data_IF_020573019884
#
_entry.id   IF_020573019884
#
_cell.length_a   1.000
_cell.length_b   1.000
_cell.length_c   1.000
_cell.angle_alpha   90.00
_cell.angle_beta   90.00
_cell.angle_gamma   90.00
#
_symmetry.space_group_name_H-M   'P 1'
#
loop_
_entity.id
_entity.type
_entity.pdbx_description
1 polymer ?
#
# COMPACT_ATOMS: atom_id res chain seq x y z
N UNK A 1 9.99 -2.95 -18.95
CA UNK A 1 8.18 -3.22 -18.15
C UNK A 1 7.11 -2.57 -17.36
N UNK A 2 6.18 -2.27 -18.09
CA UNK A 2 5.01 -1.02 -17.71
C UNK A 2 4.48 -1.71 -17.17
N UNK A 3 3.92 -0.73 -15.72
CA UNK A 3 2.75 -0.95 -15.24
C UNK A 3 1.66 -0.55 -15.63
N UNK A 4 1.31 0.07 -17.10
CA UNK A 4 0.59 0.51 -17.36
C UNK A 4 -0.78 -0.19 -16.88
N UNK A 5 -1.99 0.86 -16.82
CA UNK A 5 -3.34 0.07 -16.13
C UNK A 5 -3.23 -0.65 -15.21
N UNK A 6 -2.33 -0.36 -14.24
CA UNK A 6 -2.20 -1.31 -12.86
C UNK A 6 -3.02 0.11 -12.16
N UNK A 7 -3.67 -0.67 -10.96
CA UNK A 7 -3.84 -0.12 -9.47
C UNK A 7 -3.23 -0.88 -8.75
N UNK A 8 -2.40 -0.21 -8.43
CA UNK A 8 -2.39 -0.14 -6.52
C UNK A 8 -2.12 0.41 -5.42
N UNK A 9 -2.92 -0.05 -4.74
CA UNK A 9 -3.15 0.16 -3.65
C UNK A 9 -1.84 0.24 -2.70
N UNK A 10 -1.44 1.69 -1.91
CA UNK A 10 -0.40 1.63 -0.96
C UNK A 10 -0.91 1.78 0.49
N UNK A 11 -0.44 1.15 1.62
CA UNK A 11 -0.91 1.63 2.72
C UNK A 11 0.26 2.02 3.93
N UNK A 12 0.09 3.96 3.96
CA UNK A 12 1.40 4.48 4.55
C UNK A 12 2.54 5.07 3.67
N UNK A 13 2.52 6.08 3.97
CA UNK A 13 2.77 7.32 3.82
C UNK A 13 4.42 7.92 4.54
N UNK A 14 3.83 7.89 5.30
CA UNK A 14 5.08 8.54 6.50
C UNK A 14 6.00 7.36 6.22
N UNK A 15 7.50 8.01 7.21
CA UNK A 15 8.72 7.44 6.87
C UNK A 15 8.37 6.28 7.97
N UNK A 16 7.25 6.26 9.55
CA UNK A 16 7.15 5.08 10.24
C UNK A 16 5.83 5.51 10.90
N UNK A 17 5.63 4.48 11.60
CA UNK A 17 4.02 4.80 12.66
C UNK A 17 3.94 6.28 13.72
N UNK A 18 3.38 6.66 13.87
CA UNK A 18 2.91 7.66 14.86
C UNK A 18 3.54 9.29 14.22
N UNK A 19 3.53 9.52 13.48
CA UNK A 19 3.61 10.71 12.45
C UNK A 19 3.97 10.74 11.26
N UNK A 20 3.00 12.40 10.80
CA UNK A 20 2.55 12.86 9.41
C UNK A 20 3.93 12.78 8.85
N UNK A 21 5.09 13.21 9.66
CA UNK A 21 6.08 13.12 8.62
C UNK A 21 6.59 12.42 7.36
N UNK A 22 7.08 12.66 6.14
CA UNK A 22 6.85 12.51 5.25
C UNK A 22 8.61 12.48 4.56
N UNK A 23 9.20 13.59 5.04
CA UNK A 23 10.55 13.67 4.38
C UNK A 23 11.55 12.04 4.82
N UNK A 24 11.83 11.55 3.28
CA UNK A 24 12.84 10.75 3.64
C UNK A 24 12.04 9.43 3.70
N UNK A 25 10.47 9.65 3.79
CA UNK A 25 10.14 8.43 3.54
C UNK A 25 10.42 7.63 1.99
N UNK A 26 10.83 6.50 2.12
CA UNK A 26 10.89 5.37 1.55
C UNK A 26 9.11 5.44 0.70
N UNK A 27 8.24 5.58 1.39
CA UNK A 27 6.88 5.18 1.24
C UNK A 27 6.41 6.45 -0.59
N UNK A 28 6.97 7.52 -0.38
CA UNK A 28 7.49 8.67 -1.48
C UNK A 28 8.32 8.16 -2.80
N UNK A 29 9.10 7.37 -2.86
CA UNK A 29 9.76 6.72 -3.65
C UNK A 29 9.28 5.62 -4.26
N UNK A 30 8.63 4.87 -3.72
CA UNK A 30 7.80 3.96 -4.59
C UNK A 30 6.61 4.51 -5.06
N UNK A 31 5.91 5.10 -4.40
CA UNK A 31 5.22 6.18 -5.25
C UNK A 31 5.17 6.57 -6.63
N UNK A 32 6.79 7.16 -6.35
CA UNK A 32 7.25 7.80 -7.29
C UNK A 32 7.44 6.65 -8.62
N UNK A 33 8.42 5.72 -8.31
CA UNK A 33 9.09 4.49 -9.28
C UNK A 33 7.25 4.09 -9.60
N UNK A 34 5.79 3.66 -8.91
CA UNK A 34 4.67 3.28 -9.56
C UNK A 34 4.20 4.28 -10.77
N UNK A 35 4.49 5.60 -10.05
CA UNK A 35 3.85 6.62 -11.20
C UNK A 35 4.38 6.64 -12.62
N UNK A 36 6.01 6.52 -12.36
CA UNK A 36 6.70 6.82 -13.52
C UNK A 36 6.82 5.20 -14.50
N UNK A 37 6.31 4.15 -13.90
CA UNK A 37 6.06 2.40 -14.76
C UNK A 37 4.58 2.91 -15.23
N UNK A 38 4.12 3.88 -15.00
CA UNK A 38 2.89 4.55 -15.72
C UNK A 38 1.25 3.22 -14.91
N UNK A 39 1.69 2.97 -13.03
CA UNK A 39 0.65 2.33 -12.17
C UNK A 39 -0.14 3.82 -12.20
N UNK A 40 -1.36 3.43 -11.78
CA UNK A 40 -2.53 4.11 -10.77
C UNK A 40 -2.06 3.96 -9.45
N UNK A 41 -1.83 4.82 -8.30
CA UNK A 41 -2.02 4.71 -7.22
C UNK A 41 -2.97 5.26 -6.18
N UNK A 42 -3.76 4.27 -5.17
CA UNK A 42 -4.74 4.78 -4.68
C UNK A 42 -3.87 5.21 -2.83
N UNK A 43 -3.37 5.61 -2.25
CA UNK A 43 -3.00 5.73 -0.72
C UNK A 43 -3.50 5.97 0.10
N UNK A 44 -3.47 5.47 1.16
CA UNK A 44 -4.01 5.68 2.50
C UNK A 44 -2.76 5.78 3.44
N UNK A 45 -3.50 7.10 4.79
CA UNK A 45 -1.96 7.02 5.88
C UNK A 45 -2.85 7.74 6.96
N UNK A 46 -2.78 7.03 8.07
CA UNK A 46 -3.65 7.99 9.03
C UNK A 46 -3.08 9.30 9.73
N UNK A 47 -2.20 9.71 9.22
CA UNK A 47 -1.73 11.52 9.33
C UNK A 47 -0.45 11.74 8.60
N UNK A 48 -0.24 11.19 7.34
CA UNK A 48 0.50 11.82 6.54
C UNK A 48 -0.08 12.16 5.34
N UNK A 49 -1.70 12.02 5.26
CA UNK A 49 -2.31 12.46 3.88
C UNK A 49 -2.38 13.58 3.40
N UNK A 50 -2.61 15.01 4.23
CA UNK A 50 -2.35 15.87 4.11
C UNK A 50 -0.28 16.49 3.63
N UNK A 51 0.10 15.87 4.18
CA UNK A 51 1.36 15.87 3.83
C UNK A 51 1.78 15.45 2.35
N UNK A 52 1.39 14.17 2.07
CA UNK A 52 1.64 13.51 0.72
C UNK A 52 0.76 14.79 -0.49
N UNK A 53 -0.76 14.91 0.05
CA UNK A 53 -1.11 16.27 -0.97
C UNK A 53 -0.98 17.21 -1.31
N UNK A 54 0.40 17.43 -0.40
CA UNK A 54 1.25 18.24 -1.13
C UNK A 54 2.50 18.46 -2.01
N UNK A 55 3.10 17.20 -2.19
CA UNK A 55 3.60 16.82 -2.89
C UNK A 55 3.15 16.20 -4.11
N UNK A 56 1.92 15.14 -3.86
CA UNK A 56 1.66 14.63 -5.26
C UNK A 56 0.79 15.38 -5.80
N UNK A 57 -0.38 16.22 -5.26
CA UNK A 57 -1.08 16.75 -5.85
C UNK A 57 -1.99 15.96 -6.05
N UNK A 58 -2.32 16.04 -7.38
CA UNK A 58 -3.97 15.17 -8.08
C UNK A 58 -2.93 14.05 -8.95
N UNK A 59 -1.74 13.48 -8.47
CA UNK A 59 -0.82 12.70 -9.24
C UNK A 59 -1.57 11.35 -8.70
N UNK A 60 -2.15 10.92 -7.51
CA UNK A 60 -2.54 9.52 -7.18
C UNK A 60 -3.91 9.98 -6.09
N UNK A 61 -4.68 9.23 -6.30
CA UNK A 61 -5.85 8.90 -5.45
C UNK A 61 -5.47 9.06 -3.45
N UNK A 62 -6.55 9.16 -2.93
CA UNK A 62 -6.52 9.91 -1.56
C UNK A 62 -7.61 8.78 -0.81
N UNK A 63 -7.36 7.67 -0.48
CA UNK A 63 -8.70 6.71 0.14
C UNK A 63 -9.09 7.18 1.74
N UNK A 64 -10.42 6.76 1.82
CA UNK A 64 -10.23 7.44 3.15
C UNK A 64 -10.18 6.66 4.38
N UNK A 65 -9.79 5.40 4.41
CA UNK A 65 -9.50 4.63 5.11
C UNK A 65 -8.26 3.55 4.40
N UNK A 66 -7.46 2.22 4.58
CA UNK A 66 -6.85 1.79 4.16
C UNK A 66 -7.99 0.39 3.41
N UNK A 67 -8.88 0.03 3.37
CA UNK A 67 -10.12 -0.81 2.92
C UNK A 67 -10.49 -0.11 1.47
N UNK A 68 -10.76 1.55 1.82
CA UNK A 68 -11.02 2.21 0.55
C UNK A 68 -10.24 2.27 -0.22
N UNK A 69 -8.45 1.99 0.27
CA UNK A 69 -7.58 1.96 -0.64
C UNK A 69 -7.53 0.85 -1.31
N UNK A 70 -8.11 -0.01 -1.31
CA UNK A 70 -7.90 -1.39 -1.95
C UNK A 70 -8.80 -1.97 -2.92
N UNK A 71 -9.67 -1.17 -3.09
CA UNK A 71 -11.16 -1.18 -4.18
C UNK A 71 -10.55 -1.23 -5.85
N UNK A 72 -10.47 -2.52 -6.35
CA UNK A 72 -10.31 -3.08 -7.67
C UNK A 72 -8.87 -2.79 -7.48
N UNK A 73 -7.89 -2.79 -6.69
CA UNK A 73 -6.42 -2.82 -6.97
C UNK A 73 -6.11 -4.00 -7.11
N UNK A 74 -4.82 -4.03 -8.28
CA UNK A 74 -4.14 -5.66 -8.73
C UNK A 74 -3.32 -5.60 -7.88
N UNK A 75 -2.59 -4.57 -6.56
CA UNK A 75 -1.58 -5.28 -5.79
C UNK A 75 -1.90 -4.32 -4.17
N UNK A 76 -1.49 -4.30 -3.04
CA UNK A 76 -1.13 -3.94 -2.25
C UNK A 76 0.04 -3.79 -2.03
N UNK A 77 0.59 -2.43 -1.98
CA UNK A 77 2.15 -2.03 -1.03
C UNK A 77 1.79 -1.99 0.44
N UNK A 78 2.52 -2.56 1.04
CA UNK A 78 2.74 -2.20 2.98
C UNK A 78 4.02 -1.42 3.12
N UNK A 79 3.72 -0.32 3.32
CA UNK A 79 4.94 1.01 3.59
C UNK A 79 5.17 1.58 4.69
N UNK A 80 4.50 1.66 5.73
CA UNK A 80 4.52 1.88 7.12
C UNK A 80 3.57 1.01 8.25
N UNK A 81 4.21 0.71 9.32
CA UNK A 81 4.28 -0.43 9.95
C UNK A 81 3.01 -0.16 10.75
N UNK A 82 1.52 0.67 10.59
CA UNK A 82 0.58 1.64 11.24
C UNK A 82 -0.36 0.64 12.16
N UNK A 83 -0.11 0.79 13.05
CA UNK A 83 -1.00 -0.63 13.63
C UNK A 83 -2.40 -1.08 13.14
N UNK A 84 -3.26 0.17 12.74
CA UNK A 84 -4.49 -0.82 12.27
C UNK A 84 -4.32 -1.70 10.82
N UNK A 85 -2.92 -1.76 10.48
CA UNK A 85 -2.71 -2.51 9.14
C UNK A 85 -2.12 -3.81 9.49
N UNK A 86 -1.83 -4.14 10.89
CA UNK A 86 -1.17 -5.20 11.82
C UNK A 86 -2.60 -6.75 11.29
N UNK A 87 -3.86 -6.50 11.46
CA UNK A 87 -4.80 -7.00 11.66
C UNK A 87 -5.88 -6.66 10.75
N UNK A 88 -5.87 -6.51 9.65
CA UNK A 88 -7.08 -6.87 8.43
C UNK A 88 -7.96 -7.59 8.58
N UNK A 89 -9.01 -7.05 8.18
CA UNK A 89 -9.91 -8.03 7.85
C UNK A 89 -9.63 -8.60 6.09
N UNK A 90 -9.10 -10.02 6.44
CA UNK A 90 -8.14 -10.61 5.23
C UNK A 90 -9.27 -11.18 3.99
N UNK A 91 -10.61 -11.18 4.42
CA UNK A 91 -11.96 -11.72 3.86
C UNK A 91 -12.39 -10.28 3.04
N UNK A 92 -12.23 -9.52 3.34
CA UNK A 92 -12.87 -8.50 3.10
C UNK A 92 -11.96 -7.82 2.33
N UNK A 93 -10.17 -8.16 2.39
CA UNK A 93 -9.19 -7.46 1.16
C UNK A 93 -9.60 -8.33 0.14
N UNK A 94 -9.45 -9.69 0.15
CA UNK A 94 -10.08 -10.65 -0.78
C UNK A 94 -11.43 -10.35 -1.59
N UNK A 95 -12.31 -9.69 -1.15
CA UNK A 95 -13.47 -9.23 -1.77
C UNK A 95 -13.10 -8.10 -2.67
N UNK A 96 -12.16 -6.50 -2.05
CA UNK A 96 -12.17 -5.51 -2.24
C UNK A 96 -11.22 -5.34 -3.66
N UNK A 97 -10.12 -5.96 -3.64
CA UNK A 97 -8.85 -5.99 -4.24
C UNK A 97 -9.09 -7.15 -5.78
N UNK A 98 -8.83 -6.56 -7.07
CA UNK A 98 -8.92 -7.22 -8.04
C UNK A 98 -8.05 -8.18 -8.57
N UNK A 99 -6.77 -8.10 -7.41
CA UNK A 99 -6.33 -9.05 -7.75
C UNK A 99 -4.94 -8.77 -6.23
N UNK A 100 -5.23 -10.71 -5.55
CA UNK A 100 -4.78 -10.49 -3.90
C UNK A 100 -3.30 -10.34 -3.92
N UNK A 101 -2.40 -9.39 -4.72
CA UNK A 101 -1.11 -9.31 -4.47
C UNK A 101 -0.60 -8.51 -3.30
N UNK A 102 -0.08 -8.44 -2.28
CA UNK A 102 0.71 -8.24 -1.50
C UNK A 102 2.16 -8.43 -1.19
N UNK A 103 2.44 -7.01 -1.37
CA UNK A 103 4.32 -6.28 -1.38
C UNK A 103 4.45 -6.10 0.56
N UNK A 104 4.75 -6.35 1.09
CA UNK A 104 4.60 -6.02 2.61
C UNK A 104 6.25 -5.59 2.51
N UNK A 105 6.80 -4.25 2.67
CA UNK A 105 8.05 -3.35 3.03
C UNK A 105 8.31 -3.66 4.43
N UNK A 106 7.32 -4.03 5.17
CA UNK A 106 7.13 -3.96 6.95
C UNK A 106 7.11 -5.25 7.70
N UNK A 107 7.01 -6.28 7.08
CA UNK A 107 6.70 -7.98 7.22
C UNK A 107 5.75 -8.02 7.86
N UNK A 108 4.86 -6.90 8.16
CA UNK A 108 3.16 -7.54 9.36
C UNK A 108 2.65 -8.84 9.39
N UNK A 109 3.14 -9.36 7.90
CA UNK A 109 2.19 -10.37 7.48
C UNK A 109 3.02 -12.23 8.12
N UNK A 110 2.84 -13.05 7.88
CA UNK A 110 3.44 -14.55 8.09
C UNK A 110 3.30 -14.90 6.75
N UNK A 111 4.18 -15.06 5.80
CA UNK A 111 4.25 -15.66 4.67
C UNK A 111 3.48 -17.13 4.51
N UNK A 112 3.01 -18.03 5.28
CA UNK A 112 2.24 -18.92 5.05
C UNK A 112 0.75 -18.77 5.34
N UNK A 113 0.66 -18.18 6.66
CA UNK A 113 -0.48 -17.87 6.65
C UNK A 113 -1.26 -17.03 5.40
N UNK A 114 -0.65 -15.66 4.69
CA UNK A 114 -1.10 -15.65 3.89
C UNK A 114 -1.44 -16.34 2.60
N UNK A 115 -0.75 -17.17 2.49
CA UNK A 115 -0.29 -17.92 1.02
C UNK A 115 -1.59 -19.42 1.27
N UNK A 116 -2.10 -19.71 2.66
CA UNK A 116 -2.86 -20.23 2.96
C UNK A 116 -4.63 -19.64 2.78
N UNK A 117 -5.00 -18.66 2.79
CA UNK A 117 -5.49 -17.53 2.70
C UNK A 117 -5.82 -17.30 0.78
N UNK A 118 -5.14 -17.72 0.14
CA UNK A 118 -4.87 -17.05 -1.29
C UNK A 118 -4.60 -16.11 -2.18
N UNK A 119 -3.48 -15.06 -0.92
CA UNK A 119 -2.76 -14.13 -1.43
C UNK A 119 -1.78 -14.08 -2.06
N UNK A 120 -0.94 -13.48 -3.15
CA UNK A 120 0.58 -13.37 -3.29
C UNK A 120 0.84 -13.01 -2.57
N UNK A 121 2.07 -13.51 -1.39
CA UNK A 121 2.18 -12.23 -0.79
C UNK A 121 4.23 -12.29 -1.34
N UNK A 122 4.62 -11.35 -0.73
CA UNK A 122 6.03 -11.10 -0.78
C UNK A 122 6.59 -10.09 0.08
N UNK A 123 7.31 -10.38 1.08
CA UNK A 123 8.10 -9.81 2.44
C UNK A 123 9.59 -9.71 1.99
N UNK A 124 10.03 -8.78 2.90
CA UNK A 124 11.27 -8.08 2.36
C UNK A 124 12.29 -8.91 3.61
N UNK A 125 13.32 -9.87 2.23
CA UNK A 125 14.30 -11.12 3.07
C UNK A 125 13.35 -12.41 4.00
N UNK A 126 12.09 -12.47 3.39
CA UNK A 126 10.97 -13.82 3.49
C UNK A 126 11.21 -14.67 2.33
N UNK A 127 11.04 -15.87 2.34
CA UNK A 127 10.51 -16.72 1.40
C UNK A 127 9.18 -17.62 1.23
#
# INVERSE_FOLDING_TARGET
DTLKDRHIALWGLAFKANTDDVRESPALDVVRFLLDAGADVTAYDPQAMDSARRIFRDGIRYASDCYDALKKADGLVVATEWNEFRRPDFDQMLELMGSPVIFDGRNLFDPERMRERGFKYYGVGRI
#
